data_IF_194462752079
#
_entry.id   IF_194462752079
#
_cell.length_a   1.000
_cell.length_b   1.000
_cell.length_c   1.000
_cell.angle_alpha   90.00
_cell.angle_beta   90.00
_cell.angle_gamma   90.00
#
_symmetry.space_group_name_H-M   'P 1'
#
loop_
_entity.id
_entity.type
_entity.pdbx_description
1 polymer ?
#
# COMPACT_ATOMS: atom_id res chain seq x y z
N UNK A 1 42.32 36.14 9.98
CA UNK A 1 42.82 34.45 9.70
C UNK A 1 42.02 34.13 9.01
N UNK A 2 42.04 33.80 8.05
CA UNK A 2 40.65 33.05 7.11
C UNK A 2 41.11 31.64 7.01
N UNK A 3 40.17 31.00 8.03
CA UNK A 3 40.32 29.40 8.04
C UNK A 3 40.35 29.08 6.96
N UNK A 4 41.12 28.33 6.17
CA UNK A 4 41.71 27.65 4.94
C UNK A 4 41.21 26.03 5.34
N UNK A 5 39.33 26.10 5.18
CA UNK A 5 38.69 24.76 5.14
C UNK A 5 38.81 23.75 3.74
N UNK A 6 39.98 23.22 3.61
CA UNK A 6 40.52 22.62 2.50
C UNK A 6 38.88 21.27 2.14
N UNK A 7 38.57 22.22 1.02
CA UNK A 7 37.06 21.32 0.71
C UNK A 7 37.40 19.32 0.54
N UNK A 8 36.85 18.69 1.41
CA UNK A 8 36.76 17.28 1.56
C UNK A 8 37.60 16.42 0.05
N UNK A 9 38.27 16.16 0.17
CA UNK A 9 38.42 14.89 -1.11
C UNK A 9 37.69 14.36 -2.12
N UNK A 10 37.61 14.15 -3.56
CA UNK A 10 36.43 13.70 -4.18
C UNK A 10 36.37 12.17 -3.80
N UNK A 11 37.33 11.51 -3.51
CA UNK A 11 37.12 10.04 -2.95
C UNK A 11 36.54 9.88 -1.40
N UNK A 12 37.02 10.93 -0.34
CA UNK A 12 36.03 10.68 0.80
C UNK A 12 35.07 11.06 0.71
N UNK A 13 34.46 11.89 0.04
CA UNK A 13 32.86 12.60 -0.43
C UNK A 13 31.89 11.15 -1.26
N UNK A 14 32.91 10.77 -1.98
CA UNK A 14 31.95 9.51 -2.46
C UNK A 14 31.89 8.31 -1.64
N UNK A 15 33.01 8.01 -0.89
CA UNK A 15 32.96 6.83 0.37
C UNK A 15 31.98 7.47 1.11
N UNK A 16 31.74 8.89 1.92
CA UNK A 16 30.76 9.69 3.02
C UNK A 16 29.43 8.90 2.30
N UNK A 17 29.22 9.14 0.57
CA UNK A 17 27.79 9.23 0.47
C UNK A 17 27.44 7.44 -0.05
N UNK A 18 28.57 6.90 -0.39
CA UNK A 18 28.08 5.05 -0.30
C UNK A 18 27.57 4.55 1.15
N UNK A 19 28.11 4.57 2.32
CA UNK A 19 27.39 4.40 3.30
C UNK A 19 26.59 5.67 4.15
N UNK A 20 26.16 6.55 3.26
CA UNK A 20 25.19 7.59 4.40
C UNK A 20 24.04 6.86 3.66
N UNK A 21 22.58 6.80 5.44
CA UNK A 21 21.27 6.64 5.00
C UNK A 21 20.76 7.39 3.35
N UNK A 22 20.01 6.63 2.78
CA UNK A 22 19.20 7.10 1.67
C UNK A 22 19.00 8.44 1.48
N UNK A 23 17.91 8.73 3.26
CA UNK A 23 17.50 9.74 2.66
C UNK A 23 17.89 10.90 3.40
N UNK A 24 19.02 10.62 4.39
CA UNK A 24 20.07 11.96 4.53
C UNK A 24 20.09 12.63 3.57
N UNK A 25 20.74 11.51 2.26
CA UNK A 25 21.38 11.39 0.92
C UNK A 25 20.58 12.56 0.37
N UNK A 26 19.29 11.98 -0.17
CA UNK A 26 18.07 12.66 -0.76
C UNK A 26 18.27 14.38 -0.05
N UNK A 27 17.92 14.27 1.38
CA UNK A 27 17.80 15.83 1.51
C UNK A 27 18.83 16.75 1.62
N UNK A 28 20.35 16.21 1.30
CA UNK A 28 21.16 16.19 1.37
C UNK A 28 21.62 17.32 -0.33
N UNK A 29 21.42 16.20 -1.03
CA UNK A 29 21.57 16.64 -2.59
C UNK A 29 20.54 17.28 -2.89
N UNK A 30 19.35 17.28 -2.57
CA UNK A 30 18.32 18.68 -2.65
C UNK A 30 18.57 20.39 -2.38
N UNK A 31 19.70 20.13 -0.86
CA UNK A 31 20.34 21.51 -0.81
C UNK A 31 21.81 21.83 -1.63
N UNK A 32 22.38 21.08 -1.81
CA UNK A 32 23.56 21.35 -2.26
C UNK A 32 23.62 21.01 -3.40
N UNK A 33 23.88 21.52 -4.57
CA UNK A 33 24.36 21.04 -6.28
C UNK A 33 26.01 20.81 -6.33
N UNK A 34 26.60 21.22 -5.54
CA UNK A 34 27.71 20.34 -5.22
C UNK A 34 28.03 19.05 -5.34
N UNK A 35 26.70 18.73 -4.21
CA UNK A 35 26.70 16.73 -3.80
C UNK A 35 26.39 16.38 -5.33
N UNK A 36 25.25 16.92 -5.66
CA UNK A 36 25.12 16.10 -6.97
C UNK A 36 25.87 15.40 -8.08
N UNK A 37 27.32 16.16 -8.03
CA UNK A 37 28.25 15.59 -8.95
C UNK A 37 29.21 14.38 -8.39
N UNK A 38 29.01 14.42 -7.06
CA UNK A 38 29.63 12.99 -6.79
C UNK A 38 28.11 11.92 -6.61
N UNK A 39 27.07 12.28 -6.58
CA UNK A 39 25.88 11.85 -6.55
C UNK A 39 25.82 10.78 -7.51
N UNK A 40 26.03 11.39 -8.91
CA UNK A 40 26.62 10.74 -10.15
C UNK A 40 27.00 9.50 -10.18
N UNK A 41 28.59 9.70 -9.53
CA UNK A 41 29.00 8.66 -9.66
C UNK A 41 29.09 7.27 -8.34
N UNK A 42 28.47 7.63 -7.64
CA UNK A 42 28.12 7.14 -6.26
C UNK A 42 27.17 6.17 -6.49
N UNK A 43 27.19 4.92 -5.99
CA UNK A 43 26.20 3.88 -5.84
C UNK A 43 25.28 4.38 -5.07
N UNK A 44 23.79 4.45 -5.33
CA UNK A 44 22.72 4.89 -4.61
C UNK A 44 21.95 3.33 -4.62
N UNK A 45 21.61 3.27 -3.32
CA UNK A 45 20.67 1.89 -2.48
C UNK A 45 19.72 2.01 -1.58
N UNK A 46 18.99 1.88 -1.78
CA UNK A 46 17.65 1.37 -1.09
C UNK A 46 17.78 -0.01 -0.40
N UNK A 47 17.16 -0.01 1.10
CA UNK A 47 17.11 -1.43 1.25
C UNK A 47 15.56 -1.98 1.18
N UNK A 48 14.71 -0.91 1.19
CA UNK A 48 13.23 -1.00 1.28
C UNK A 48 12.35 0.09 0.79
N UNK A 49 12.26 -0.33 -0.84
CA UNK A 49 11.14 0.85 -1.51
C UNK A 49 9.65 0.48 -1.73
N UNK A 50 8.76 1.20 -0.99
CA UNK A 50 7.42 0.71 -1.05
C UNK A 50 6.66 1.51 -1.90
N UNK A 51 5.89 1.51 -2.47
CA UNK A 51 4.84 2.13 -3.57
C UNK A 51 3.43 2.30 -3.00
N UNK A 52 2.75 3.08 -2.20
CA UNK A 52 1.59 3.44 -1.96
C UNK A 52 1.09 4.16 -2.83
N UNK A 53 -0.07 4.33 -2.51
CA UNK A 53 -1.55 5.16 -3.88
C UNK A 53 -0.99 6.64 -3.57
N UNK A 54 -0.52 7.20 -2.77
CA UNK A 54 0.13 8.57 -2.25
C UNK A 54 0.81 8.44 -1.22
N UNK A 55 1.75 7.78 -1.58
CA UNK A 55 2.94 7.48 -1.11
C UNK A 55 4.61 7.01 -1.40
N UNK A 56 5.54 7.08 -0.75
CA UNK A 56 6.24 6.62 -1.39
C UNK A 56 7.26 6.61 0.07
N UNK A 57 7.76 5.22 0.41
CA UNK A 57 8.10 4.77 1.90
C UNK A 57 9.46 4.18 1.18
N UNK A 58 10.54 4.90 2.38
CA UNK A 58 12.17 4.64 1.55
C UNK A 58 12.77 4.25 3.07
N UNK A 59 13.22 3.02 3.23
CA UNK A 59 13.31 2.56 4.39
C UNK A 59 13.10 2.90 5.55
N UNK A 60 11.77 2.94 6.08
CA UNK A 60 11.06 3.27 6.75
C UNK A 60 10.61 4.40 6.50
N UNK A 61 11.27 5.64 6.02
CA UNK A 61 10.57 7.40 6.32
C UNK A 61 9.57 6.73 4.99
N UNK A 62 8.65 8.20 5.70
CA UNK A 62 7.50 8.51 4.65
C UNK A 62 7.09 9.33 3.74
N UNK A 63 6.64 9.41 2.66
CA UNK A 63 6.77 10.77 1.72
C UNK A 63 5.65 10.69 0.87
N UNK A 64 4.70 12.17 1.51
CA UNK A 64 2.96 11.63 1.19
C UNK A 64 2.72 13.19 0.32
N UNK A 65 2.55 13.15 -0.77
CA UNK A 65 1.86 14.09 -1.56
C UNK A 65 0.30 14.26 -1.47
N UNK A 66 -0.51 15.17 -1.38
CA UNK A 66 -2.12 15.27 -1.95
C UNK A 66 -2.14 16.11 -2.00
N UNK A 67 -3.79 16.72 -2.05
CA UNK A 67 -4.23 17.92 -2.39
C UNK A 67 -5.07 18.85 -1.10
N UNK A 68 -4.96 19.78 -0.62
CA UNK A 68 -6.31 20.02 0.50
C UNK A 68 -6.32 21.71 0.15
N UNK A 69 -7.60 21.47 0.90
CA UNK A 69 -8.12 23.15 0.42
C UNK A 69 -8.02 23.81 1.60
N UNK A 70 -7.18 25.25 1.13
CA UNK A 70 -6.88 26.61 1.78
C UNK A 70 -7.89 27.42 1.85
N UNK A 71 -8.72 27.69 3.11
CA UNK A 71 -10.46 28.94 3.16
C UNK A 71 -9.59 30.11 3.43
N UNK A 72 -9.67 31.07 3.16
CA UNK A 72 -9.51 32.43 3.28
C UNK A 72 -10.38 32.96 4.29
N UNK A 73 -9.84 33.83 5.22
CA UNK A 73 -11.13 34.18 6.15
C UNK A 73 -11.50 33.46 7.24
N UNK A 74 -11.77 32.17 7.10
CA UNK A 74 -12.59 31.68 7.98
C UNK A 74 -12.02 30.14 7.98
N UNK A 75 -11.84 29.62 9.19
CA UNK A 75 -11.59 28.00 9.51
C UNK A 75 -12.25 27.29 8.51
N UNK A 76 -11.45 25.96 8.37
CA UNK A 76 -11.78 25.14 7.19
C UNK A 76 -12.87 24.39 7.87
N UNK A 77 -14.24 24.01 6.83
CA UNK A 77 -14.74 23.20 7.22
C UNK A 77 -14.38 21.91 7.89
N UNK A 78 -15.45 21.05 8.99
CA UNK A 78 -14.60 20.19 9.65
C UNK A 78 -14.04 19.08 8.97
N UNK A 79 -15.13 18.83 7.44
CA UNK A 79 -14.53 17.78 6.08
C UNK A 79 -13.23 17.92 5.86
N UNK A 80 -13.03 19.06 5.58
CA UNK A 80 -11.29 19.87 4.78
C UNK A 80 -10.34 19.89 5.69
N UNK A 81 -10.63 20.03 7.65
CA UNK A 81 -9.70 19.81 8.03
C UNK A 81 -9.25 18.56 8.50
N UNK A 82 -10.28 17.71 9.13
CA UNK A 82 -9.91 15.99 8.53
C UNK A 82 -9.55 15.80 7.20
N UNK A 83 -9.58 16.47 6.11
CA UNK A 83 -8.88 15.52 5.01
C UNK A 83 -7.14 16.04 4.89
N UNK A 84 -7.35 17.46 5.37
CA UNK A 84 -5.82 17.66 5.36
C UNK A 84 -4.84 17.01 6.70
N UNK A 85 -5.60 17.10 7.85
CA UNK A 85 -5.17 15.67 9.22
C UNK A 85 -4.79 14.51 8.36
N UNK A 86 -5.48 13.59 7.69
CA UNK A 86 -5.82 12.70 6.80
C UNK A 86 -3.95 12.56 5.35
N UNK A 87 -3.58 13.69 5.26
CA UNK A 87 -2.50 13.73 4.33
C UNK A 87 -3.46 14.29 2.80
N UNK A 88 -4.47 15.30 2.87
CA UNK A 88 -5.34 15.44 1.54
C UNK A 88 -5.93 14.59 1.00
N UNK A 89 -6.59 15.45 -0.36
CA UNK A 89 -7.04 14.10 -1.26
C UNK A 89 -6.24 13.40 -2.01
N UNK A 90 -6.50 12.60 -2.09
CA UNK A 90 -4.96 11.31 -2.71
C UNK A 90 -4.99 10.95 -4.65
N UNK A 91 -5.99 12.11 -5.06
CA UNK A 91 -6.54 12.43 -6.15
C UNK A 91 -6.19 13.70 -6.56
N UNK A 92 -6.68 13.82 -8.06
CA UNK A 92 -6.92 15.19 -8.51
C UNK A 92 -7.91 16.07 -8.18
N UNK A 93 -8.32 16.92 -7.90
CA UNK A 93 -9.33 17.79 -7.46
C UNK A 93 -9.35 18.97 -8.94
N UNK A 94 -10.82 19.60 -8.70
CA UNK A 94 -10.89 20.85 -9.36
C UNK A 94 -10.24 20.54 -11.22
N UNK A 95 -9.47 21.75 -11.65
CA UNK A 95 -9.61 21.66 -12.52
C UNK A 95 -8.35 20.75 -13.52
N UNK A 96 -8.12 19.63 -12.48
CA UNK A 96 -7.31 18.54 -12.84
C UNK A 96 -7.84 17.20 -12.67
N UNK A 97 -9.23 17.54 -12.41
CA UNK A 97 -10.19 16.43 -11.90
C UNK A 97 -10.87 15.45 -12.87
N UNK A 98 -10.82 14.60 -13.41
CA UNK A 98 -11.54 13.65 -14.17
C UNK A 98 -12.54 14.40 -14.18
N UNK A 99 -13.52 14.82 -15.26
CA UNK A 99 -14.55 14.89 -14.68
C UNK A 99 -15.99 14.54 -14.62
N UNK A 100 -15.72 12.71 -14.35
CA UNK A 100 -16.70 11.92 -13.80
C UNK A 100 -16.19 11.41 -12.52
N UNK A 101 -15.18 12.05 -12.26
CA UNK A 101 -15.04 11.98 -10.44
C UNK A 101 -15.50 11.40 -9.69
N UNK A 102 -16.51 9.99 -9.42
CA UNK A 102 -17.10 10.60 -8.06
C UNK A 102 -16.72 10.89 -6.73
N UNK A 103 -15.00 11.00 -6.55
CA UNK A 103 -14.41 11.16 -5.75
C UNK A 103 -14.37 13.24 -5.63
N UNK A 104 -13.91 13.17 -6.88
CA UNK A 104 -13.96 14.82 -6.90
C UNK A 104 -15.45 15.64 -6.55
N UNK A 105 -16.40 15.00 -7.31
CA UNK A 105 -17.80 15.84 -7.04
C UNK A 105 -18.76 15.18 -5.27
N UNK A 106 -18.08 14.31 -4.82
CA UNK A 106 -18.59 14.13 -3.24
C UNK A 106 -17.67 15.24 -2.93
N UNK A 107 -16.92 15.32 -2.63
CA UNK A 107 -15.87 16.05 -1.97
C UNK A 107 -16.25 17.64 -1.81
N UNK A 108 -16.52 18.08 -3.29
CA UNK A 108 -17.39 19.65 -3.60
C UNK A 108 -18.72 19.44 -3.23
N UNK A 109 -18.87 18.83 -3.18
CA UNK A 109 -20.82 18.72 -2.32
C UNK A 109 -20.68 19.30 -1.02
N UNK A 110 -19.39 19.01 -0.26
CA UNK A 110 -19.10 19.68 1.25
C UNK A 110 -19.03 21.11 0.94
N UNK A 111 -19.04 21.92 0.15
CA UNK A 111 -19.11 23.23 -0.04
C UNK A 111 -19.81 24.04 -1.10
N UNK A 112 -20.97 22.78 -2.12
CA UNK A 112 -21.97 23.48 -2.89
C UNK A 112 -22.89 24.51 -1.94
N UNK A 113 -23.57 24.96 -2.95
CA UNK A 113 -24.25 26.23 -2.76
C UNK A 113 -25.97 25.05 -2.96
N UNK A 114 -26.33 25.44 -1.63
CA UNK A 114 -27.68 25.05 -2.05
C UNK A 114 -28.83 24.89 -2.86
N UNK A 115 -29.32 23.93 -3.52
CA UNK A 115 -30.05 23.96 -4.56
C UNK A 115 -31.64 25.26 -4.53
N UNK A 116 -31.55 25.75 -5.32
CA UNK A 116 -32.39 27.16 -5.44
C UNK A 116 -33.85 26.29 -4.98
N UNK A 117 -34.65 25.03 -5.20
CA UNK A 117 -35.75 24.77 -4.90
C UNK A 117 -35.55 24.58 -3.20
N UNK A 118 -34.38 24.02 -2.85
CA UNK A 118 -34.60 24.19 -1.11
C UNK A 118 -34.31 25.45 -0.50
N UNK A 119 -33.42 26.72 -1.43
CA UNK A 119 -33.21 28.06 -0.79
C UNK A 119 -34.72 28.78 -0.39
N UNK A 120 -35.75 28.07 -1.66
CA UNK A 120 -36.75 28.99 -1.67
C UNK A 120 -37.67 28.23 -0.29
N UNK A 121 -37.63 26.88 -0.63
CA UNK A 121 -38.51 26.82 0.95
C UNK A 121 -38.16 27.02 2.11
N UNK A 122 -36.69 27.14 2.19
CA UNK A 122 -35.94 27.73 3.61
C UNK A 122 -36.32 28.96 3.60
N UNK A 123 -36.75 29.50 2.61
CA UNK A 123 -37.47 31.32 2.69
C UNK A 123 -38.56 31.22 3.42
N UNK A 124 -39.51 30.51 3.04
CA UNK A 124 -40.79 30.06 3.35
C UNK A 124 -40.88 29.84 4.53
N UNK A 125 -39.55 28.34 4.74
CA UNK A 125 -39.78 28.07 6.36
C UNK A 125 -39.17 29.32 7.36
N UNK A 126 -38.45 30.60 7.15
CA UNK A 126 -37.94 31.40 7.68
C UNK A 126 -39.21 32.43 8.02
N UNK A 127 -40.48 32.82 7.34
CA UNK A 127 -41.47 33.72 7.15
C UNK A 127 -42.30 32.55 8.01
N UNK A 128 -42.30 31.33 8.39
CA UNK A 128 -43.25 30.55 9.37
C UNK A 128 -42.93 30.34 10.38
N UNK A 129 -41.05 30.06 10.96
CA UNK A 129 -40.75 30.09 11.99
C UNK A 129 -40.68 31.73 12.50
N UNK A 130 -41.11 32.86 11.81
CA UNK A 130 -41.06 33.97 12.45
C UNK A 130 -42.82 34.35 13.15
N UNK A 131 -44.04 33.56 11.76
CA UNK A 131 -45.59 33.25 12.36
C UNK A 131 -45.68 33.05 13.64
N UNK A 132 -44.81 31.30 13.47
CA UNK A 132 -44.89 30.64 14.80
C UNK A 132 -44.03 31.39 16.17
N UNK A 133 -42.89 32.10 16.27
CA UNK A 133 -42.31 32.53 16.96
C UNK A 133 -43.09 34.19 17.50
N UNK A 134 -43.88 34.48 16.80
CA UNK A 134 -44.86 35.56 16.98
C UNK A 134 -46.19 35.02 17.97
N UNK A 135 -46.86 34.26 17.30
CA UNK A 135 -48.03 33.39 18.01
C UNK A 135 -47.42 33.43 19.98
N UNK A 136 -46.15 32.19 19.91
CA UNK A 136 -46.07 31.95 20.93
C UNK A 136 -45.32 33.10 22.11
N UNK A 137 -44.85 34.12 21.67
CA UNK A 137 -44.57 35.35 22.65
C UNK A 137 -46.06 35.59 22.54
N UNK A 138 -47.26 35.88 22.15
CA UNK A 138 -48.26 36.77 22.42
C UNK A 138 -48.75 35.72 23.53
N UNK A 139 -49.02 34.16 22.95
CA UNK A 139 -49.20 33.37 24.28
C UNK A 139 -48.67 33.20 25.81
N UNK A 140 -47.46 33.83 26.08
CA UNK A 140 -46.82 34.23 26.16
C UNK A 140 -46.93 35.48 27.25
N UNK A 141 -47.39 36.65 26.83
CA UNK A 141 -47.82 38.03 27.61
C UNK A 141 -49.50 37.45 28.60
N UNK A 142 -49.90 36.55 27.95
CA UNK A 142 -51.36 36.47 28.22
C UNK A 142 -51.09 34.90 29.42
N UNK A 143 -51.05 35.01 30.53
CA UNK A 143 -51.34 33.59 31.36
C UNK A 143 -52.59 32.93 31.67
N UNK A 144 -54.01 33.66 31.20
CA UNK A 144 -55.21 32.60 31.11
C UNK A 144 -55.18 32.30 29.68
N UNK A 145 -54.64 32.59 28.48
CA UNK A 145 -54.32 31.93 27.36
C UNK A 145 -53.61 30.51 26.75
N UNK A 146 -52.90 30.33 27.93
CA UNK A 146 -51.34 29.45 27.96
C UNK A 146 -52.01 27.85 28.30
N UNK A 147 -53.11 27.86 29.20
CA UNK A 147 -53.76 26.83 29.70
C UNK A 147 -55.06 26.42 28.85
N UNK A 148 -55.61 27.06 27.88
CA UNK A 148 -56.57 26.75 26.84
C UNK A 148 -56.26 26.02 25.88
N UNK A 149 -54.62 26.59 25.43
CA UNK A 149 -54.09 26.52 24.22
C UNK A 149 -52.67 25.37 24.38
N UNK A 150 -52.53 25.04 25.54
CA UNK A 150 -51.48 23.75 26.20
C UNK A 150 -51.03 23.09 24.66
N UNK A 151 -51.82 22.24 24.02
CA UNK A 151 -51.35 21.56 23.30
C UNK A 151 -50.77 21.74 21.89
N UNK A 152 -51.73 22.77 21.70
CA UNK A 152 -51.67 23.86 20.34
C UNK A 152 -50.24 24.67 20.73
N UNK A 153 -49.93 24.99 21.87
CA UNK A 153 -48.22 26.13 22.37
C UNK A 153 -47.07 24.95 22.04
N UNK A 154 -47.93 23.70 22.90
CA UNK A 154 -46.79 22.75 22.39
C UNK A 154 -46.06 21.94 21.03
N UNK A 155 -47.44 21.63 20.19
CA UNK A 155 -47.18 21.37 18.91
C UNK A 155 -46.19 22.63 17.95
N UNK A 156 -46.53 23.31 17.72
CA UNK A 156 -45.97 25.16 17.69
C UNK A 156 -44.61 24.86 18.09
N UNK A 157 -44.49 24.45 19.28
CA UNK A 157 -42.97 25.05 20.26
C UNK A 157 -41.69 23.92 19.22
N UNK A 158 -42.58 22.53 19.07
CA UNK A 158 -41.70 21.80 18.16
C UNK A 158 -41.44 22.17 16.77
N UNK A 159 -42.40 21.97 16.24
CA UNK A 159 -42.39 22.55 14.90
C UNK A 159 -41.09 24.03 14.78
N UNK A 160 -41.51 24.64 15.69
CA UNK A 160 -40.15 25.80 15.45
C UNK A 160 -39.01 25.29 16.17
N UNK A 161 -38.38 24.38 16.69
CA UNK A 161 -37.05 24.04 17.15
C UNK A 161 -37.38 23.00 15.34
N UNK A 162 -37.90 22.15 14.99
CA UNK A 162 -37.64 22.03 14.12
C UNK A 162 -36.94 22.20 12.29
N UNK A 163 -38.36 23.14 12.22
CA UNK A 163 -37.19 24.60 11.38
C UNK A 163 -36.51 25.36 11.92
N UNK A 164 -36.03 25.49 12.85
CA UNK A 164 -34.87 26.10 13.13
C UNK A 164 -33.54 24.77 12.55
N UNK A 165 -33.57 23.80 13.40
CA UNK A 165 -32.70 22.77 12.26
C UNK A 165 -32.65 22.73 11.24
N UNK A 166 -33.56 22.69 10.25
CA UNK A 166 -33.50 22.96 9.40
C UNK A 166 -32.95 24.19 8.60
N UNK A 167 -33.25 25.34 9.27
CA UNK A 167 -32.80 26.59 8.55
C UNK A 167 -31.27 26.75 8.80
N UNK A 168 -30.84 26.64 10.20
CA UNK A 168 -29.35 26.73 10.51
C UNK A 168 -28.91 25.57 9.88
N UNK A 169 -29.00 24.38 9.09
CA UNK A 169 -28.11 23.32 8.58
C UNK A 169 -27.78 23.92 7.40
N UNK A 170 -29.38 24.67 6.37
CA UNK A 170 -29.19 25.59 5.52
C UNK A 170 -28.51 26.51 5.23
N UNK A 171 -28.29 27.43 6.46
CA UNK A 171 -27.73 28.51 6.80
C UNK A 171 -25.87 28.54 7.08
N UNK A 172 -25.77 27.33 7.53
CA UNK A 172 -24.24 26.50 7.68
C UNK A 172 -24.14 26.46 6.06
N UNK A 173 -24.96 25.67 5.33
CA UNK A 173 -24.25 25.06 4.25
C UNK A 173 -24.13 26.52 2.64
N UNK A 174 -24.68 27.45 2.85
CA UNK A 174 -24.58 28.81 2.21
C UNK A 174 -23.24 29.31 2.62
N UNK A 175 -23.42 29.45 4.20
CA UNK A 175 -21.98 30.10 4.39
C UNK A 175 -20.72 29.37 3.68
N UNK A 176 -20.65 28.10 3.92
CA UNK A 176 -19.56 27.13 3.51
C UNK A 176 -19.56 27.51 1.96
N UNK A 177 -20.69 27.69 1.17
CA UNK A 177 -20.45 27.49 -0.26
C UNK A 177 -20.47 29.03 -0.32
N UNK A 178 -19.61 30.04 0.09
CA UNK A 178 -19.32 31.79 0.11
C UNK A 178 -18.06 31.62 0.29
N UNK A 179 -17.09 30.80 1.31
CA UNK A 179 -16.16 30.70 1.32
C UNK A 179 -14.85 30.62 0.28
N UNK A 180 -14.49 31.55 0.20
CA UNK A 180 -12.96 31.78 -1.03
C UNK A 180 -12.43 30.77 -0.71
N UNK A 181 -11.18 29.80 -1.38
CA UNK A 181 -10.65 28.81 -1.08
C UNK A 181 -9.84 28.84 -2.73
N UNK A 182 -8.30 28.28 -2.31
CA UNK A 182 -7.60 27.77 -2.99
C UNK A 182 -6.81 26.05 -2.53
N UNK A 183 -6.74 25.49 -4.04
CA UNK A 183 -6.23 23.87 -3.44
C UNK A 183 -4.84 24.19 -3.53
N UNK A 184 -3.99 23.66 -3.07
CA UNK A 184 -2.70 23.58 -2.59
C UNK A 184 -2.03 21.96 -2.57
N UNK A 185 -1.18 21.67 -3.10
CA UNK A 185 -0.14 20.57 -2.81
C UNK A 185 0.18 20.58 -1.51
N UNK A 186 0.14 19.46 -0.91
CA UNK A 186 0.60 19.48 0.32
C UNK A 186 1.27 17.77 0.22
N UNK A 187 2.44 18.29 0.53
CA UNK A 187 3.83 17.84 0.82
C UNK A 187 4.19 17.39 2.35
N UNK A 188 4.57 16.08 2.99
CA UNK A 188 4.77 15.93 4.25
C UNK A 188 6.09 14.65 4.28
N UNK A 189 6.44 14.93 5.24
CA UNK A 189 7.81 14.20 4.94
C UNK A 189 7.68 13.22 6.75
N UNK A 190 7.53 12.29 7.17
CA UNK A 190 7.51 11.19 8.21
C UNK A 190 8.77 10.39 8.31
N UNK A 191 9.47 10.50 9.68
CA UNK A 191 10.77 9.68 9.80
C UNK A 191 9.89 8.65 10.26
N UNK A 192 10.43 7.31 10.81
CA UNK A 192 10.75 5.90 11.09
C UNK A 192 9.92 5.64 12.07
N UNK A 193 9.76 6.48 13.10
CA UNK A 193 9.43 6.73 14.04
C UNK A 193 7.32 7.72 14.03
N UNK A 194 7.11 7.98 12.62
CA UNK A 194 5.94 8.77 12.36
C UNK A 194 6.06 10.07 12.68
N UNK A 195 7.02 10.49 12.89
CA UNK A 195 6.92 12.07 13.60
C UNK A 195 6.96 13.24 12.37
N UNK A 196 6.04 14.03 12.13
CA UNK A 196 6.35 14.67 11.10
C UNK A 196 7.41 15.75 11.02
N UNK A 197 8.61 15.85 9.64
CA UNK A 197 9.40 16.18 10.06
C UNK A 197 9.67 17.30 9.24
N UNK A 198 8.70 17.32 8.16
CA UNK A 198 8.72 18.23 7.27
C UNK A 198 7.15 18.45 6.33
N UNK A 199 6.75 19.67 6.24
CA UNK A 199 5.00 20.12 6.14
C UNK A 199 5.51 21.08 5.40
N UNK A 200 5.11 21.31 3.73
CA UNK A 200 5.27 22.50 2.61
C UNK A 200 3.81 22.47 2.16
N UNK A 201 3.54 23.42 1.64
CA UNK A 201 2.20 23.88 0.55
C UNK A 201 3.21 24.65 -0.41
N UNK A 202 2.72 24.17 -1.72
CA UNK A 202 2.97 23.96 -2.93
C UNK A 202 1.62 24.19 -3.89
N UNK A 203 2.09 25.62 -4.65
CA UNK A 203 1.12 25.71 -5.35
C UNK A 203 0.47 24.57 -6.35
N UNK A 204 -0.57 23.97 -6.59
CA UNK A 204 -1.13 23.17 -7.34
C UNK A 204 -1.43 23.76 -8.79
N UNK A 205 -0.65 23.62 -9.72
CA UNK A 205 -0.36 23.94 -11.00
C UNK A 205 -0.27 23.20 -12.15
N UNK A 206 -0.54 21.57 -11.28
CA UNK A 206 -0.33 20.51 -12.43
C UNK A 206 -0.65 19.33 -11.48
N UNK A 207 -1.51 18.26 -12.43
CA UNK A 207 -1.97 17.09 -11.86
C UNK A 207 -0.89 16.06 -10.93
N UNK A 208 -1.41 15.83 -10.25
CA UNK A 208 -0.59 14.96 -8.82
C UNK A 208 0.37 13.68 -9.39
N UNK A 209 -0.21 13.24 -10.72
CA UNK A 209 1.32 12.30 -11.46
C UNK A 209 2.06 13.16 -12.03
N UNK A 210 2.14 14.17 -12.57
CA UNK A 210 3.25 15.18 -12.92
C UNK A 210 3.95 15.75 -11.54
N UNK A 211 3.32 15.75 -10.11
CA UNK A 211 3.89 16.33 -9.03
C UNK A 211 4.98 14.93 -8.19
N UNK A 212 4.03 13.87 -8.58
CA UNK A 212 4.98 12.77 -8.05
C UNK A 212 6.02 12.33 -9.48
N UNK A 213 5.93 12.53 -10.82
CA UNK A 213 7.25 12.51 -11.42
C UNK A 213 8.23 13.66 -11.04
N UNK A 214 7.54 14.51 -11.26
CA UNK A 214 9.02 15.96 -10.23
C UNK A 214 9.68 15.19 -9.34
N UNK A 215 8.68 15.10 -8.02
CA UNK A 215 9.31 14.65 -6.86
C UNK A 215 10.57 12.92 -7.14
N UNK A 216 9.94 12.62 -7.81
CA UNK A 216 10.94 10.90 -8.24
C UNK A 216 12.01 11.38 -9.00
N UNK A 217 11.47 11.95 -10.30
CA UNK A 217 12.57 12.87 -10.54
C UNK A 217 14.01 13.49 -10.24
N UNK A 218 13.63 14.58 -9.09
CA UNK A 218 14.38 15.31 -8.63
C UNK A 218 15.14 14.45 -7.65
N UNK A 219 14.76 13.04 -7.21
CA UNK A 219 14.95 12.30 -5.79
C UNK A 219 16.09 10.90 -6.23
N UNK A 220 15.80 10.76 -7.50
CA UNK A 220 15.94 9.27 -7.73
C UNK A 220 16.91 9.89 -9.10
N UNK A 221 16.56 10.88 -10.12
CA UNK A 221 17.26 10.76 -11.23
C UNK A 221 17.99 11.13 -11.31
N UNK A 222 18.84 11.31 -10.32
CA UNK A 222 20.74 12.25 -10.39
C UNK A 222 21.53 11.42 -10.29
N UNK A 223 21.33 9.92 -10.49
CA UNK A 223 22.10 8.93 -10.19
C UNK A 223 22.45 7.85 -11.72
N UNK A 224 23.42 8.25 -12.33
CA UNK A 224 24.00 7.92 -13.52
C UNK A 224 24.22 5.76 -13.51
N UNK A 225 24.95 6.06 -12.13
CA UNK A 225 24.80 4.74 -11.70
C UNK A 225 23.80 3.61 -11.60
N UNK A 226 22.66 4.13 -11.70
CA UNK A 226 21.46 3.84 -11.21
C UNK A 226 21.00 3.19 -10.07
N UNK A 227 19.74 2.98 -9.52
CA UNK A 227 19.46 2.40 -8.41
C UNK A 227 19.17 1.52 -7.63
N UNK A 228 19.95 1.01 -6.94
CA UNK A 228 19.60 -0.43 -6.32
C UNK A 228 18.63 -0.37 -5.37
N UNK A 229 17.51 -1.28 -5.51
CA UNK A 229 16.82 -1.77 -4.70
C UNK A 229 16.43 -2.84 -3.58
N UNK A 230 16.83 -3.39 -2.68
CA UNK A 230 17.33 -4.34 -2.56
C UNK A 230 15.80 -5.47 -2.16
N UNK A 231 14.71 -4.72 -1.51
CA UNK A 231 13.19 -4.85 -1.54
C UNK A 231 12.71 -3.40 -2.55
N UNK A 232 11.70 -3.93 -3.29
CA UNK A 232 10.57 -3.38 -3.81
C UNK A 232 8.75 -3.80 -3.10
N UNK A 233 8.65 -3.22 -2.82
CA UNK A 233 7.34 -3.65 -2.06
C UNK A 233 6.13 -2.10 -3.11
N UNK A 234 5.40 -3.00 -3.88
CA UNK A 234 4.12 -2.53 -4.42
C UNK A 234 2.75 -2.89 -3.83
N UNK A 235 2.17 -1.92 -3.00
CA UNK A 235 0.91 -1.62 -3.18
C UNK A 235 0.16 -1.22 -3.83
N UNK A 236 0.07 -0.69 -4.62
CA UNK A 236 -0.82 0.28 -5.77
C UNK A 236 -0.77 -0.76 -7.49
N UNK A 237 -2.60 -0.44 -7.43
CA UNK A 237 -2.39 -1.26 -8.86
C UNK A 237 -1.50 -0.64 -9.91
N UNK A 238 -1.47 0.69 -10.30
CA UNK A 238 -0.88 1.79 -11.12
C UNK A 238 0.47 2.08 -10.54
N UNK A 239 1.75 1.68 -10.40
CA UNK A 239 2.63 2.50 -9.91
C UNK A 239 3.47 3.44 -10.63
N UNK A 240 3.16 3.37 -12.34
CA UNK A 240 3.67 3.88 -13.38
C UNK A 240 3.33 5.25 -13.77
N UNK A 241 2.33 6.21 -13.05
CA UNK A 241 1.30 7.21 -12.76
C UNK A 241 2.70 7.73 -11.56
N UNK A 242 3.72 7.05 -10.97
CA UNK A 242 4.43 7.70 -9.69
C UNK A 242 5.78 7.58 -9.79
N UNK A 243 6.15 6.54 -10.54
CA UNK A 243 7.42 6.11 -10.89
C UNK A 243 7.58 6.42 -12.43
N UNK A 244 7.45 7.58 -13.17
CA UNK A 244 7.79 7.73 -14.23
C UNK A 244 8.86 8.38 -14.91
N UNK A 245 9.29 8.18 -15.55
CA UNK A 245 10.84 8.06 -16.43
C UNK A 245 11.92 7.33 -15.28
N UNK A 246 11.65 6.11 -14.22
CA UNK A 246 11.89 5.65 -13.40
C UNK A 246 12.98 3.77 -13.63
N UNK A 247 13.71 3.73 -13.70
CA UNK A 247 14.77 2.50 -13.86
C UNK A 247 15.54 1.86 -12.66
N UNK A 248 15.37 0.91 -12.36
CA UNK A 248 15.81 0.64 -10.81
C UNK A 248 16.43 -0.84 -10.94
N UNK A 249 17.25 -0.95 -10.46
CA UNK A 249 17.77 -2.61 -10.43
C UNK A 249 17.60 -2.91 -9.33
N UNK A 250 16.15 -4.11 -9.07
CA UNK A 250 15.72 -4.98 -7.63
C UNK A 250 16.52 -5.81 -7.90
N UNK A 251 16.83 -6.10 -6.61
CA UNK A 251 16.90 -7.80 -6.30
C UNK A 251 15.64 -8.53 -5.83
N UNK A 252 14.39 -8.26 -4.89
CA UNK A 252 13.69 -8.76 -4.24
C UNK A 252 11.93 -7.92 -4.20
N UNK A 253 10.76 -8.34 -5.15
CA UNK A 253 9.82 -7.88 -5.32
C UNK A 253 8.77 -8.66 -4.72
N UNK A 254 8.27 -7.75 -3.94
CA UNK A 254 6.49 -7.80 -3.44
C UNK A 254 5.48 -7.16 -4.09
N UNK A 255 4.59 -7.98 -4.47
CA UNK A 255 3.62 -7.60 -5.32
C UNK A 255 2.23 -7.77 -4.57
N UNK A 256 1.20 -6.48 -4.44
CA UNK A 256 -0.07 -7.21 -3.68
C UNK A 256 -1.36 -6.97 -4.55
N UNK A 257 -1.82 -7.59 -4.74
CA UNK A 257 -3.09 -7.80 -6.29
C UNK A 257 -2.34 -7.34 -7.79
N UNK A 258 -2.94 -8.41 -8.35
CA UNK A 258 -1.79 -8.71 -9.40
C UNK A 258 -2.71 -9.22 -10.63
N UNK A 259 -2.70 -7.99 -11.73
CA UNK A 259 -3.52 -8.36 -13.06
C UNK A 259 -1.96 -7.98 -14.41
N UNK A 260 -2.25 -8.64 -15.14
CA UNK A 260 -1.14 -8.09 -16.45
C UNK A 260 -0.80 -6.89 -16.61
N UNK A 261 -1.84 -6.41 -16.78
CA UNK A 261 -1.54 -4.55 -17.07
C UNK A 261 -0.64 -4.33 -15.50
N UNK A 262 -0.94 -4.53 -14.85
CA UNK A 262 0.07 -3.99 -13.92
C UNK A 262 1.22 -4.53 -13.62
N UNK A 263 1.70 -5.74 -14.18
CA UNK A 263 2.64 -6.57 -14.09
C UNK A 263 3.75 -5.71 -15.47
N UNK A 264 3.20 -5.53 -16.65
CA UNK A 264 3.66 -5.05 -17.88
C UNK A 264 4.04 -3.41 -17.03
N UNK A 265 2.81 -2.51 -16.47
CA UNK A 265 3.68 -1.35 -16.27
C UNK A 265 4.81 -1.40 -15.35
N UNK A 266 4.88 -2.48 -14.42
CA UNK A 266 6.08 -2.10 -13.24
C UNK A 266 7.31 -2.70 -14.58
N UNK A 267 7.34 -3.87 -15.29
CA UNK A 267 8.46 -4.13 -16.24
C UNK A 267 8.91 -2.90 -17.15
N UNK A 268 8.51 -2.20 -17.39
CA UNK A 268 8.83 -0.68 -17.45
C UNK A 268 9.79 -0.27 -16.97
N UNK A 269 9.49 0.12 -15.36
CA UNK A 269 10.38 0.61 -14.20
C UNK A 269 11.48 -0.11 -13.67
N UNK A 270 11.39 -2.00 -14.07
CA UNK A 270 12.96 -2.26 -13.68
C UNK A 270 14.08 -2.86 -14.64
N UNK A 271 15.17 -2.83 -14.43
CA UNK A 271 16.32 -2.58 -14.87
C UNK A 271 16.38 -4.30 -15.69
N UNK A 272 16.88 -4.27 -17.12
CA UNK A 272 16.71 -5.69 -17.44
C UNK A 272 17.93 -6.31 -16.64
N UNK A 273 18.95 -5.73 -15.86
CA UNK A 273 19.95 -5.99 -15.22
C UNK A 273 19.14 -6.62 -14.01
N UNK A 274 17.91 -6.61 -13.60
CA UNK A 274 17.22 -7.07 -12.03
C UNK A 274 17.28 -8.41 -12.31
N UNK A 275 16.95 -9.08 -13.89
CA UNK A 275 16.75 -10.53 -14.05
C UNK A 275 17.91 -11.13 -14.13
N UNK A 276 17.65 -12.49 -13.24
CA UNK A 276 16.64 -13.21 -13.08
C UNK A 276 16.57 -12.70 -11.34
N UNK A 277 15.13 -12.01 -10.63
CA UNK A 277 14.80 -11.60 -9.56
C UNK A 277 15.47 -12.91 -8.78
N UNK A 278 16.04 -12.65 -7.50
CA UNK A 278 16.34 -12.85 -6.52
C UNK A 278 14.75 -13.62 -5.67
N UNK A 279 14.25 -12.94 -5.65
CA UNK A 279 12.81 -13.38 -4.80
C UNK A 279 11.72 -12.69 -5.57
N UNK A 280 10.48 -12.98 -6.00
CA UNK A 280 9.16 -12.43 -6.26
C UNK A 280 7.79 -13.25 -5.22
N UNK A 281 7.50 -12.41 -4.17
CA UNK A 281 6.77 -12.27 -3.44
C UNK A 281 4.93 -11.95 -4.11
N UNK A 282 4.46 -12.32 -4.04
CA UNK A 282 2.92 -12.31 -4.91
C UNK A 282 1.37 -13.03 -3.59
N UNK A 283 0.76 -11.65 -3.88
CA UNK A 283 -0.53 -12.20 -2.76
C UNK A 283 -1.64 -12.20 -3.86
N UNK A 284 -2.52 -13.60 -4.00
CA UNK A 284 -3.96 -13.90 -4.40
C UNK A 284 -3.55 -13.17 -5.89
N UNK A 285 -2.83 -13.89 -6.65
CA UNK A 285 -2.07 -13.96 -8.40
C UNK A 285 -3.32 -15.29 -8.97
N UNK A 286 -3.60 -14.86 -9.82
CA UNK A 286 -4.23 -15.40 -10.88
C UNK A 286 -3.52 -16.16 -11.85
N UNK A 287 -2.35 -15.55 -12.56
CA UNK A 287 -1.68 -16.04 -13.73
C UNK A 287 -0.16 -15.79 -13.08
N UNK A 288 0.66 -16.98 -12.99
CA UNK A 288 2.08 -16.63 -12.64
C UNK A 288 2.45 -17.29 -13.99
N UNK A 289 2.18 -17.11 -15.44
CA UNK A 289 2.79 -17.58 -16.62
C UNK A 289 3.49 -16.30 -17.04
N UNK A 290 3.53 -15.10 -15.97
CA UNK A 290 4.00 -13.77 -16.51
C UNK A 290 5.70 -13.47 -16.00
N UNK A 291 6.60 -13.36 -16.86
CA UNK A 291 7.81 -13.22 -17.00
C UNK A 291 8.59 -12.76 -15.98
N UNK A 292 8.09 -11.71 -14.85
CA UNK A 292 8.32 -11.08 -13.96
C UNK A 292 8.19 -12.91 -12.89
N UNK A 293 7.40 -13.48 -12.77
CA UNK A 293 7.46 -14.48 -12.09
C UNK A 293 7.98 -15.67 -12.77
N UNK A 294 8.58 -15.99 -14.13
CA UNK A 294 8.99 -17.39 -14.43
C UNK A 294 10.39 -17.12 -14.01
N UNK A 295 10.53 -15.97 -14.57
CA UNK A 295 12.57 -15.88 -14.44
C UNK A 295 13.25 -15.44 -12.94
N UNK A 296 12.06 -15.66 -11.94
CA UNK A 296 12.60 -15.41 -10.01
C UNK A 296 12.98 -16.83 -9.89
N UNK A 297 14.63 -16.68 -9.12
CA UNK A 297 15.22 -17.78 -8.39
C UNK A 297 14.20 -18.26 -7.45
N UNK A 298 13.47 -17.63 -7.04
CA UNK A 298 12.71 -17.71 -5.73
C UNK A 298 10.98 -17.23 -6.24
N UNK A 299 10.10 -18.20 -5.87
CA UNK A 299 8.52 -17.55 -6.03
C UNK A 299 8.17 -18.03 -4.46
N UNK A 300 7.59 -16.67 -3.78
CA UNK A 300 6.57 -16.77 -2.74
C UNK A 300 5.28 -16.34 -2.87
N UNK A 301 4.58 -17.44 -2.43
CA UNK A 301 3.01 -16.73 -2.88
C UNK A 301 2.17 -17.23 -1.48
N UNK A 302 1.52 -16.46 -1.07
CA UNK A 302 0.68 -16.27 0.06
C UNK A 302 -0.65 -16.28 -0.31
N UNK A 303 -1.49 -16.93 0.13
CA UNK A 303 -3.03 -17.63 -0.12
C UNK A 303 -3.16 -18.86 -0.58
N UNK A 304 -4.87 -19.06 -0.79
CA UNK A 304 -4.87 -20.70 -1.14
C UNK A 304 -4.83 -20.45 -2.79
N UNK A 305 -4.02 -21.78 -2.93
CA UNK A 305 -3.82 -22.67 -4.11
C UNK A 305 -4.95 -23.64 -4.64
N UNK A 306 -5.48 -23.39 -6.22
CA UNK A 306 -5.85 -24.23 -6.67
C UNK A 306 -5.16 -24.99 -7.47
N UNK A 307 -5.55 -26.71 -7.40
CA UNK A 307 -4.84 -27.73 -7.78
C UNK A 307 -4.59 -27.17 -9.51
N UNK A 308 -5.18 -26.08 -10.27
CA UNK A 308 -4.68 -26.05 -11.45
C UNK A 308 -3.80 -24.83 -11.65
N UNK A 309 -3.34 -24.27 -10.56
CA UNK A 309 -1.89 -23.54 -10.58
C UNK A 309 -0.71 -24.43 -10.52
N UNK A 310 -0.75 -25.39 -10.12
CA UNK A 310 0.79 -26.74 -9.92
C UNK A 310 1.62 -26.76 -10.27
N UNK A 311 1.05 -26.98 -11.90
CA UNK A 311 1.66 -27.36 -13.37
C UNK A 311 2.86 -26.27 -13.79
N UNK A 312 2.13 -25.04 -13.05
CA UNK A 312 2.83 -23.55 -14.35
C UNK A 312 4.42 -23.21 -13.43
N UNK A 313 4.53 -23.34 -12.68
CA UNK A 313 5.55 -22.68 -11.47
C UNK A 313 7.13 -23.06 -12.59
N UNK A 314 8.09 -21.99 -12.83
CA UNK A 314 9.01 -23.05 -13.11
C UNK A 314 10.11 -22.39 -12.55
N UNK A 315 10.17 -22.31 -11.39
CA UNK A 315 11.16 -21.40 -10.29
C UNK A 315 11.53 -22.55 -9.78
N UNK A 316 13.24 -22.71 -9.43
CA UNK A 316 13.98 -23.70 -8.54
C UNK A 316 13.56 -23.85 -7.09
N UNK A 317 13.06 -22.73 -6.98
CA UNK A 317 12.97 -22.50 -5.49
C UNK A 317 11.44 -21.62 -5.16
N UNK A 318 10.03 -22.54 -4.78
CA UNK A 318 8.70 -21.89 -4.27
C UNK A 318 8.75 -22.36 -3.00
N UNK A 319 8.12 -21.06 -2.60
CA UNK A 319 7.96 -20.92 -1.28
C UNK A 319 6.30 -20.18 -0.79
N UNK A 320 5.75 -21.21 -0.21
CA UNK A 320 3.70 -21.23 -0.10
C UNK A 320 3.64 -20.57 1.35
N UNK A 321 3.15 -19.28 1.42
CA UNK A 321 2.52 -19.31 2.95
C UNK A 321 1.13 -19.25 2.77
N UNK A 322 0.73 -20.82 3.20
CA UNK A 322 -0.44 -21.57 2.85
C UNK A 322 -1.63 -20.46 3.72
N UNK A 323 -2.80 -19.66 3.35
CA UNK A 323 -4.33 -19.64 4.18
C UNK A 323 -4.62 -21.07 5.00
N UNK A 324 -4.85 -21.86 4.01
CA UNK A 324 -4.98 -23.21 4.58
C UNK A 324 -3.86 -24.28 5.30
N UNK A 325 -3.94 -25.81 5.43
CA UNK A 325 -3.24 -26.49 5.86
C UNK A 325 -2.24 -26.67 5.27
N UNK A 326 -1.03 -27.07 5.76
CA UNK A 326 0.35 -27.60 4.84
C UNK A 326 0.05 -29.01 4.50
N UNK A 327 -0.99 -29.61 4.89
CA UNK A 327 -1.06 -30.92 4.89
C UNK A 327 -1.77 -31.27 3.49
N UNK A 328 -2.83 -30.66 3.53
CA UNK A 328 -3.05 -30.30 1.98
C UNK A 328 -2.47 -29.96 0.95
N UNK A 329 -1.76 -28.83 0.97
CA UNK A 329 -0.69 -28.66 -0.31
C UNK A 329 0.19 -29.42 -0.20
N UNK A 330 0.74 -30.43 0.60
CA UNK A 330 1.76 -31.37 0.23
C UNK A 330 1.06 -32.58 -0.19
N UNK A 331 0.05 -32.94 -0.20
CA UNK A 331 -0.90 -34.09 -1.00
C UNK A 331 -1.29 -33.60 -2.04
N UNK A 332 -0.96 -32.32 -2.37
CA UNK A 332 -1.44 -31.57 -3.84
C UNK A 332 0.04 -32.07 -4.72
N UNK A 333 0.77 -31.67 -4.27
CA UNK A 333 2.86 -31.74 -4.71
C UNK A 333 2.48 -33.12 -4.83
N UNK A 334 2.44 -34.03 -4.24
CA UNK A 334 3.18 -34.91 -4.33
C UNK A 334 2.21 -35.99 -4.96
N UNK A 335 1.00 -35.52 -5.42
CA UNK A 335 0.17 -36.17 -6.14
C UNK A 335 0.64 -35.60 -7.61
N UNK A 336 1.02 -34.56 -7.81
CA UNK A 336 1.36 -33.61 -9.05
C UNK A 336 1.99 -34.55 -9.63
N UNK A 337 3.47 -34.68 -8.37
CA UNK A 337 4.61 -35.30 -8.92
C UNK A 337 5.16 -36.48 -9.55
N UNK A 338 4.08 -37.38 -8.48
CA UNK A 338 3.84 -38.76 -9.27
C UNK A 338 3.51 -38.89 -10.09
N UNK A 339 2.37 -37.88 -10.80
CA UNK A 339 1.55 -38.07 -12.01
C UNK A 339 2.18 -37.83 -13.26
N UNK A 340 2.73 -36.60 -12.93
CA UNK A 340 3.07 -35.85 -14.09
C UNK A 340 4.96 -35.63 -14.40
N UNK A 341 5.74 -36.33 -12.90
CA UNK A 341 7.33 -36.13 -12.54
C UNK A 341 7.29 -34.99 -12.24
N UNK A 342 9.37 -34.91 -12.22
CA UNK A 342 9.70 -33.39 -12.30
C UNK A 342 11.23 -33.24 -13.16
N UNK A 343 11.36 -32.52 -14.18
CA UNK A 343 11.97 -32.37 -15.13
C UNK A 343 13.46 -31.86 -14.73
N UNK A 344 13.10 -31.06 -13.58
CA UNK A 344 14.50 -30.17 -13.07
C UNK A 344 14.56 -30.02 -11.68
N UNK A 345 15.56 -30.02 -10.63
CA UNK A 345 15.51 -30.10 -9.46
C UNK A 345 14.59 -28.63 -8.79
N UNK A 346 13.49 -29.07 -8.03
CA UNK A 346 12.61 -28.39 -7.63
C UNK A 346 12.34 -28.37 -6.15
N UNK A 347 12.46 -27.09 -5.08
CA UNK A 347 12.45 -27.12 -3.83
C UNK A 347 10.85 -26.18 -3.18
N UNK A 348 10.39 -27.07 -2.64
CA UNK A 348 9.01 -26.25 -2.26
C UNK A 348 9.08 -26.25 -0.76
N UNK A 349 9.29 -25.25 -0.33
CA UNK A 349 8.82 -24.12 1.03
C UNK A 349 7.58 -24.24 1.92
N UNK A 350 7.65 -24.89 3.01
CA UNK A 350 5.87 -24.79 3.13
C UNK A 350 5.66 -24.14 4.31
N UNK A 351 5.51 -23.17 4.27
CA UNK A 351 4.72 -22.20 5.70
C UNK A 351 3.87 -23.04 6.60
N UNK A 352 4.08 -23.14 8.14
CA UNK A 352 3.04 -23.72 8.85
C UNK A 352 3.11 -22.98 10.65
N UNK A 353 2.05 -22.40 11.27
CA UNK A 353 1.95 -22.25 12.51
C UNK A 353 1.51 -23.29 13.23
N UNK A 354 1.12 -24.13 12.48
CA UNK A 354 0.35 -25.39 13.24
C UNK A 354 1.75 -26.52 13.48
N UNK A 355 1.66 -26.86 14.41
CA UNK A 355 2.68 -28.19 14.45
C UNK A 355 2.17 -29.90 14.10
N UNK A 356 0.83 -29.43 14.40
CA UNK A 356 0.21 -30.54 14.10
C UNK A 356 0.35 -31.10 12.44
N UNK A 357 0.12 -30.00 11.62
CA UNK A 357 -0.15 -30.13 10.33
C UNK A 357 1.71 -30.37 9.82
N UNK A 358 2.93 -30.24 10.47
CA UNK A 358 4.49 -30.97 10.28
C UNK A 358 4.53 -32.11 10.61
N UNK A 359 3.53 -32.86 11.86
CA UNK A 359 3.51 -34.48 12.16
C UNK A 359 2.47 -35.12 10.98
N UNK A 360 1.43 -34.42 10.22
CA UNK A 360 0.76 -34.70 9.40
C UNK A 360 1.32 -35.12 8.04
N UNK A 361 2.34 -34.30 8.03
CA UNK A 361 3.24 -34.30 6.61
C UNK A 361 4.05 -35.28 7.04
N UNK A 362 4.67 -35.47 8.14
CA UNK A 362 5.83 -36.61 7.99
C UNK A 362 5.03 -37.81 7.80
N UNK A 363 4.09 -38.23 8.55
CA UNK A 363 3.14 -38.97 8.03
C UNK A 363 2.53 -39.58 6.78
N UNK A 364 2.19 -38.57 6.22
CA UNK A 364 2.07 -38.62 4.80
C UNK A 364 3.64 -39.26 3.96
N UNK A 365 4.35 -38.91 4.46
CA UNK A 365 5.73 -39.30 3.59
C UNK A 365 5.85 -40.79 4.15
N UNK A 366 5.46 -40.89 5.41
CA UNK A 366 6.14 -42.73 6.16
C UNK A 366 4.93 -43.50 5.49
N UNK A 367 4.04 -43.11 5.20
CA UNK A 367 3.22 -43.97 3.97
C UNK A 367 3.51 -44.46 2.63
N UNK A 368 4.62 -43.52 2.41
CA UNK A 368 4.96 -43.68 0.77
C UNK A 368 6.17 -44.32 0.88
N UNK A 369 6.91 -44.46 2.33
CA UNK A 369 8.19 -45.23 1.85
C UNK A 369 7.46 -46.82 2.03
N UNK A 370 8.60 -47.82 1.43
CA UNK A 370 8.96 -49.27 1.53
C UNK A 370 9.36 -49.23 3.27
N UNK A 371 9.14 -50.20 3.64
CA UNK A 371 9.32 -50.58 4.71
C UNK A 371 11.07 -50.43 5.46
N UNK A 372 11.92 -50.09 4.70
CA UNK A 372 13.24 -49.94 5.32
C UNK A 372 14.08 -48.72 5.28
N UNK A 373 14.66 -48.09 6.47
CA UNK A 373 15.32 -47.12 6.35
C UNK A 373 14.76 -45.80 6.77
N UNK A 374 14.69 -45.80 8.60
CA UNK A 374 14.56 -44.43 8.93
C UNK A 374 15.81 -44.27 10.02
N UNK A 375 16.59 -43.05 9.83
CA UNK A 375 17.32 -43.05 10.82
C UNK A 375 16.65 -41.37 11.56
N UNK A 376 16.71 -41.63 12.54
CA UNK A 376 15.59 -40.53 13.63
C UNK A 376 16.30 -39.84 14.14
N UNK A 377 17.11 -38.54 13.60
CA UNK A 377 17.76 -37.22 14.34
C UNK A 377 17.84 -36.16 13.62
N UNK A 378 17.05 -35.00 14.14
CA UNK A 378 16.98 -33.71 13.89
C UNK A 378 18.21 -32.99 13.33
N UNK A 379 18.64 -32.35 12.22
CA UNK A 379 17.51 -32.11 11.03
C UNK A 379 16.95 -33.51 10.31
N UNK A 380 16.09 -34.43 10.16
CA UNK A 380 15.88 -35.52 9.39
C UNK A 380 15.32 -34.81 8.10
N UNK A 381 16.43 -35.87 7.34
CA UNK A 381 16.10 -35.92 5.78
C UNK A 381 15.56 -37.28 5.28
N UNK A 382 14.04 -36.91 4.72
CA UNK A 382 13.59 -38.49 4.27
C UNK A 382 14.21 -38.81 2.71
N UNK A 383 14.11 -39.69 1.93
CA UNK A 383 14.79 -39.65 0.61
C UNK A 383 13.60 -40.91 0.17
N UNK A 384 12.96 -40.60 -0.75
CA UNK A 384 11.56 -41.61 -1.45
C UNK A 384 12.06 -41.65 -2.92
N UNK A 385 11.87 -42.43 -3.42
CA UNK A 385 12.23 -42.79 -5.27
C UNK A 385 10.94 -43.33 -5.06
N UNK A 386 10.40 -42.58 -6.14
CA UNK A 386 9.17 -42.48 -6.59
C UNK A 386 9.45 -42.97 -7.99
N UNK A 387 8.68 -43.95 -9.07
CA UNK A 387 8.50 -44.42 -10.01
C UNK A 387 7.22 -43.53 -10.58
N UNK A 388 7.79 -42.20 -11.64
CA UNK A 388 6.35 -41.61 -12.53
C UNK A 388 6.24 -42.14 -13.54
N UNK A 389 4.78 -42.35 -13.19
CA UNK A 389 4.06 -42.60 -14.72
C UNK A 389 4.60 -42.54 -16.14
N UNK A 390 5.52 -41.85 -16.42
CA UNK A 390 6.53 -41.64 -17.30
C UNK A 390 7.49 -42.19 -17.16
N UNK A 391 7.99 -43.10 -16.49
CA UNK A 391 9.63 -43.53 -16.27
C UNK A 391 10.59 -42.59 -16.08
N UNK A 392 10.03 -41.44 -15.49
CA UNK A 392 11.66 -40.72 -14.58
C UNK A 392 11.03 -41.41 -13.44
N UNK A 393 12.57 -41.51 -12.53
CA UNK A 393 12.60 -41.63 -11.43
C UNK A 393 13.36 -40.49 -10.77
N UNK A 394 12.33 -40.26 -9.68
CA UNK A 394 13.47 -38.99 -9.09
C UNK A 394 13.05 -39.25 -7.15
N UNK A 395 14.18 -38.49 -7.16
CA UNK A 395 14.40 -38.72 -5.50
C UNK A 395 13.23 -37.20 -4.49
N UNK A 396 12.64 -37.75 -3.84
CA UNK A 396 12.27 -36.80 -2.70
C UNK A 396 13.11 -36.45 -1.63
N UNK A 397 13.69 -35.40 -1.05
CA UNK A 397 14.07 -34.95 0.72
C UNK A 397 13.20 -34.18 1.35
N UNK A 398 12.61 -34.48 2.66
CA UNK A 398 11.86 -33.37 3.29
C UNK A 398 12.42 -33.56 4.63
N UNK A 399 12.56 -32.30 4.48
CA UNK A 399 13.13 -31.79 6.07
C UNK A 399 12.22 -30.50 6.73
N UNK A 400 12.20 -30.03 8.16
CA UNK A 400 11.24 -28.90 8.76
C UNK A 400 12.07 -28.80 9.50
N UNK A 401 12.36 -27.20 9.36
CA UNK A 401 12.82 -26.63 10.55
C UNK A 401 11.92 -25.24 11.26
N UNK A 402 12.30 -24.87 12.76
CA UNK A 402 11.43 -24.48 13.62
C UNK A 402 12.53 -23.18 13.61
N UNK A 403 11.38 -22.00 13.00
CA UNK A 403 12.18 -20.63 14.08
C UNK A 403 11.47 -19.85 14.58
N UNK A 404 12.04 -18.79 15.47
CA UNK A 404 11.01 -17.95 16.41
C UNK A 404 10.22 -16.81 15.78
N UNK A 405 8.80 -16.86 16.06
CA UNK A 405 8.14 -16.02 15.62
C UNK A 405 8.41 -14.62 16.27
N UNK A 406 8.50 -13.18 15.38
CA UNK A 406 8.89 -11.86 16.19
C UNK A 406 7.38 -11.63 16.83
N UNK A 407 6.24 -12.41 16.98
CA UNK A 407 4.94 -12.03 17.26
C UNK A 407 5.07 -12.93 19.12
N UNK A 408 4.58 -11.82 20.11
CA UNK A 408 4.13 -12.77 20.97
C UNK A 408 3.12 -13.47 21.76
N UNK A 409 2.74 -14.10 20.11
CA UNK A 409 1.33 -15.08 20.80
C UNK A 409 1.45 -16.01 19.91
N UNK A 410 2.27 -16.15 18.82
CA UNK A 410 2.54 -17.45 18.11
C UNK A 410 4.23 -17.55 18.05
N UNK A 411 4.64 -18.45 19.45
CA UNK A 411 6.08 -18.26 19.16
C UNK A 411 6.87 -18.93 18.45
N UNK A 412 6.03 -19.82 17.52
CA UNK A 412 7.12 -20.39 16.26
C UNK A 412 6.31 -20.63 14.92
N UNK A 413 7.40 -20.38 14.13
CA UNK A 413 6.62 -20.63 12.62
C UNK A 413 7.50 -22.17 12.45
N UNK A 414 6.98 -22.87 11.98
CA UNK A 414 7.66 -24.27 10.80
C UNK A 414 7.88 -24.13 9.84
N UNK A 415 8.84 -24.90 9.01
CA UNK A 415 9.03 -24.67 7.80
C UNK A 415 9.37 -26.06 6.71
N UNK A 416 8.58 -26.36 6.36
CA UNK A 416 8.65 -27.79 5.48
C UNK A 416 8.91 -27.43 3.87
N UNK A 417 10.20 -28.30 4.23
CA UNK A 417 11.38 -27.98 3.30
C UNK A 417 10.94 -29.51 1.96
N UNK A 418 10.45 -29.25 1.21
CA UNK A 418 10.46 -30.61 -0.19
C UNK A 418 11.02 -30.14 -1.19
N UNK A 419 12.40 -31.46 -1.97
CA UNK A 419 12.95 -30.87 -2.74
C UNK A 419 12.94 -32.51 -3.33
N UNK A 420 12.44 -32.01 -4.72
CA UNK A 420 12.51 -33.27 -5.71
C UNK A 420 13.57 -33.03 -6.69
N UNK A 421 14.27 -34.14 -7.26
CA UNK A 421 15.79 -34.12 -7.50
C UNK A 421 15.10 -35.50 -8.60
N UNK A 422 15.38 -35.16 -10.33
CA UNK A 422 15.16 -35.71 -11.07
C UNK A 422 16.38 -36.94 -11.12
N UNK A 423 16.22 -38.17 -11.44
CA UNK A 423 17.40 -38.90 -11.60
C UNK A 423 17.79 -39.28 -13.26
#
# INVERSE_FOLDING_TARGET
>A
MADNQQPMSELSSICILQYMDPNKRLRLSSRSPAILNYERTTRFSISKLEVHRSAIVIDGQTYKIGVVRHFYGAPAPEFFAKERDQNGAQFDVGVFADPDSVYDMDRNSHCQAPHWKHSLKMYESKERLTNIVNFLNECEKCELTRETYLEEVELKTLEAQELRKQIMKHDIQKAKSELKYEDFIWFTHRDNAGHLTTMEYLKYDRPLPAVWAYFVKRYFSNHQTGILINTLNVLVQNPAAMLHDVTMKVWNLEINQVDEEHLNALLLHLSVTSFPLNSVACSDCDEYDHIIFQSSRKLVISGDLTTQQLGMFFNPVIHFKPSGGATTMVFVFLTCWIRDGCDERRKYIIETKDKSEVVKVINIFRSLLPRHYINIRSPFKYVIHLPSRRERRMDLYLSWNQKEAHLPRDPYIYYIDMIAVPR
#
